data_IF_240231874980
#
_entry.id   IF_240231874980
#
_cell.length_a   1.000
_cell.length_b   1.000
_cell.length_c   1.000
_cell.angle_alpha   90.00
_cell.angle_beta   90.00
_cell.angle_gamma   90.00
#
_symmetry.space_group_name_H-M   'P 1'
#
loop_
_entity.id
_entity.type
_entity.pdbx_description
1 polymer ?
#
# COMPACT_ATOMS: atom_id res chain seq x y z
N UNK A 1 17.23 -41.25 -4.03
CA UNK A 1 16.19 -41.73 -3.78
C UNK A 1 15.61 -40.87 -2.77
N UNK A 2 15.79 -40.55 -1.56
CA UNK A 2 14.94 -39.79 -0.61
C UNK A 2 14.67 -38.11 -1.57
N UNK A 3 15.95 -37.99 -1.94
CA UNK A 3 15.43 -36.31 -2.50
C UNK A 3 15.26 -36.39 -3.63
N UNK A 4 15.19 -37.19 -4.59
CA UNK A 4 14.35 -36.94 -5.97
C UNK A 4 13.08 -37.14 -5.57
N UNK A 5 12.66 -37.75 -4.53
CA UNK A 5 10.79 -38.00 -4.59
C UNK A 5 10.56 -36.36 -3.84
N UNK A 6 11.72 -35.98 -2.99
CA UNK A 6 11.25 -34.74 -2.21
C UNK A 6 11.56 -33.47 -3.41
N UNK A 7 12.26 -33.48 -4.40
CA UNK A 7 12.19 -32.62 -5.44
C UNK A 7 11.01 -32.65 -6.64
N UNK A 8 10.42 -34.17 -6.40
CA UNK A 8 8.99 -34.22 -7.39
C UNK A 8 8.11 -33.86 -6.26
N UNK A 9 7.95 -33.69 -5.02
CA UNK A 9 7.25 -33.18 -4.41
C UNK A 9 6.83 -32.07 -3.92
N UNK A 10 8.01 -30.94 -4.19
CA UNK A 10 8.15 -29.71 -4.53
C UNK A 10 7.73 -29.62 -5.60
N UNK A 11 7.98 -29.96 -6.72
CA UNK A 11 7.23 -29.90 -8.02
C UNK A 11 5.94 -29.85 -8.27
N UNK A 12 5.63 -30.71 -8.11
CA UNK A 12 3.90 -31.27 -7.68
C UNK A 12 3.09 -30.58 -6.98
N UNK A 13 3.90 -29.90 -5.66
CA UNK A 13 3.39 -28.70 -5.18
C UNK A 13 3.56 -27.19 -5.76
N UNK A 14 4.05 -26.65 -6.02
CA UNK A 14 4.46 -25.75 -7.58
C UNK A 14 3.53 -25.79 -8.42
N UNK A 15 2.66 -26.92 -9.02
CA UNK A 15 2.23 -26.78 -10.51
C UNK A 15 0.83 -26.49 -9.65
N UNK A 16 0.48 -27.06 -8.21
CA UNK A 16 -1.02 -26.83 -7.57
C UNK A 16 -0.92 -25.54 -7.21
N UNK A 17 0.04 -25.02 -6.42
CA UNK A 17 0.10 -24.03 -5.99
C UNK A 17 1.15 -22.96 -6.68
N UNK A 18 0.98 -22.04 -7.41
CA UNK A 18 2.04 -21.14 -8.27
C UNK A 18 2.19 -20.32 -7.24
N UNK A 19 3.09 -20.62 -6.79
CA UNK A 19 4.05 -19.31 -5.67
C UNK A 19 4.16 -18.03 -7.05
N UNK A 20 3.72 -17.05 -6.47
CA UNK A 20 3.65 -15.88 -7.33
C UNK A 20 4.78 -15.65 -7.03
N UNK A 21 5.49 -15.55 -7.96
CA UNK A 21 7.29 -15.21 -8.14
C UNK A 21 7.48 -13.87 -7.73
N UNK A 22 7.92 -14.05 -6.75
CA UNK A 22 8.37 -12.88 -5.98
C UNK A 22 9.43 -11.49 -6.86
N UNK A 23 8.78 -10.63 -7.39
CA UNK A 23 9.61 -10.08 -8.46
C UNK A 23 10.41 -9.14 -7.38
N UNK A 24 11.61 -9.41 -7.94
CA UNK A 24 13.13 -9.42 -7.22
C UNK A 24 13.33 -7.59 -7.94
N UNK A 25 12.25 -7.68 -9.21
CA UNK A 25 12.57 -6.09 -9.13
C UNK A 25 11.70 -5.17 -9.25
N UNK A 26 10.53 -5.43 -8.69
CA UNK A 26 9.77 -4.91 -7.59
C UNK A 26 9.92 -4.50 -6.24
N UNK A 27 10.90 -5.64 -5.37
CA UNK A 27 11.16 -5.16 -3.87
C UNK A 27 12.25 -4.73 -4.77
N UNK A 28 13.28 -4.58 -5.57
CA UNK A 28 14.65 -3.66 -5.61
C UNK A 28 14.18 -2.13 -6.00
N UNK A 29 12.93 -2.01 -6.76
CA UNK A 29 12.23 -0.59 -6.93
C UNK A 29 11.49 -0.32 -5.85
N UNK A 30 11.14 -0.85 -4.95
CA UNK A 30 10.47 0.03 -3.61
C UNK A 30 11.36 0.21 -2.83
N UNK A 31 12.52 -0.54 -2.36
CA UNK A 31 13.51 0.02 -1.79
C UNK A 31 14.24 1.07 -2.12
N UNK A 32 14.31 1.56 -3.34
CA UNK A 32 14.80 2.33 -3.95
C UNK A 32 13.80 3.96 -3.55
N UNK A 33 12.79 3.47 -3.49
CA UNK A 33 11.66 4.41 -4.02
C UNK A 33 11.66 4.87 -2.11
N UNK A 34 11.97 3.45 -1.41
CA UNK A 34 12.35 3.84 0.11
C UNK A 34 13.64 4.70 0.85
N UNK A 35 14.45 4.54 -0.01
CA UNK A 35 15.72 5.14 0.01
C UNK A 35 15.60 6.66 -0.36
N UNK A 36 14.91 7.05 -1.66
CA UNK A 36 14.53 8.43 -1.75
C UNK A 36 13.25 9.23 -0.99
N UNK A 37 12.63 8.08 -0.56
CA UNK A 37 11.90 9.23 0.66
C UNK A 37 12.70 8.97 2.09
N UNK A 38 13.30 8.16 1.93
CA UNK A 38 14.16 8.47 3.69
C UNK A 38 15.27 9.91 3.33
N UNK A 39 15.35 9.99 2.15
CA UNK A 39 16.32 10.90 1.77
C UNK A 39 15.91 12.04 1.71
N UNK A 40 14.57 12.29 1.19
CA UNK A 40 13.90 13.78 1.12
C UNK A 40 13.44 13.99 2.58
N UNK A 41 12.93 13.27 3.63
CA UNK A 41 12.49 13.51 4.85
C UNK A 41 13.42 13.25 6.12
N UNK A 42 14.73 13.30 5.81
CA UNK A 42 16.19 13.29 6.60
C UNK A 42 15.67 14.42 7.23
N UNK A 43 16.21 14.52 8.63
CA UNK A 43 16.16 15.65 9.54
C UNK A 43 17.60 16.16 8.63
N UNK A 44 17.29 17.96 8.61
CA UNK A 44 18.18 18.61 8.15
C UNK A 44 18.66 19.89 9.09
N UNK A 45 19.33 19.60 9.47
CA UNK A 45 19.74 21.16 10.61
C UNK A 45 20.19 22.21 10.07
N UNK A 46 19.31 22.96 9.89
CA UNK A 46 18.85 24.94 9.36
C UNK A 46 19.99 25.58 10.13
N UNK A 47 20.29 25.02 11.57
CA UNK A 47 20.69 26.28 12.91
C UNK A 47 21.89 25.42 13.19
N UNK A 48 22.95 26.06 13.54
CA UNK A 48 24.26 25.46 14.59
C UNK A 48 24.07 26.70 15.82
N UNK A 49 24.30 26.09 16.79
CA UNK A 49 25.06 26.71 18.19
C UNK A 49 26.19 27.91 18.16
N UNK A 50 25.63 28.85 18.52
CA UNK A 50 27.04 29.68 18.68
C UNK A 50 28.10 29.57 20.20
N UNK A 51 26.87 29.62 21.30
CA UNK A 51 26.99 29.72 22.55
C UNK A 51 26.93 28.04 23.07
N UNK A 52 27.88 27.81 23.95
CA UNK A 52 27.90 26.64 25.08
C UNK A 52 26.17 26.27 25.70
N UNK A 53 26.24 25.58 25.18
CA UNK A 53 24.31 25.37 25.89
C UNK A 53 24.44 25.82 27.58
N UNK A 54 22.95 26.76 28.03
CA UNK A 54 22.34 27.09 28.88
C UNK A 54 22.39 25.63 29.66
N UNK A 55 22.47 26.10 31.46
CA UNK A 55 22.23 25.32 32.44
C UNK A 55 20.92 24.58 32.83
N UNK A 56 19.55 25.63 31.69
CA UNK A 56 18.23 24.95 32.16
C UNK A 56 18.02 24.26 31.02
N UNK A 57 17.35 23.05 31.31
CA UNK A 57 16.95 21.75 30.46
C UNK A 57 15.97 21.96 29.64
N UNK A 58 15.41 23.09 29.88
CA UNK A 58 13.64 23.43 29.35
C UNK A 58 14.58 23.95 27.67
N UNK A 59 15.19 25.24 28.24
CA UNK A 59 16.38 26.09 27.22
C UNK A 59 17.05 25.74 26.24
N UNK A 60 17.50 24.25 26.72
CA UNK A 60 18.18 23.33 25.91
C UNK A 60 17.81 22.38 24.89
N UNK A 61 16.84 22.42 24.93
CA UNK A 61 15.59 21.34 24.64
C UNK A 61 15.37 22.20 23.14
N UNK A 62 14.24 23.38 23.78
CA UNK A 62 13.88 24.40 22.94
C UNK A 62 15.06 25.01 21.64
N UNK A 63 16.18 25.31 22.34
CA UNK A 63 17.33 25.24 21.12
C UNK A 63 17.82 23.88 20.48
N UNK A 64 17.51 23.31 20.73
CA UNK A 64 17.63 21.91 20.10
C UNK A 64 16.60 21.57 18.68
N UNK A 65 15.27 22.10 19.50
CA UNK A 65 13.81 21.97 18.45
C UNK A 65 14.62 23.18 17.18
N UNK A 66 15.07 24.65 17.51
CA UNK A 66 15.51 25.35 16.84
C UNK A 66 16.27 25.02 15.94
N UNK A 67 16.93 24.27 15.92
CA UNK A 67 18.53 24.01 14.88
C UNK A 67 17.58 23.60 13.93
N UNK A 68 16.17 22.29 13.96
CA UNK A 68 15.59 21.50 12.97
C UNK A 68 14.33 22.43 12.67
N UNK A 69 14.61 23.99 12.30
CA UNK A 69 12.84 24.57 12.16
C UNK A 69 11.92 24.36 12.57
N UNK A 70 12.01 23.89 13.91
CA UNK A 70 10.29 23.05 14.75
C UNK A 70 10.35 24.46 15.78
N UNK A 71 9.58 25.19 14.82
CA UNK A 71 9.07 26.84 15.56
C UNK A 71 7.50 26.47 16.45
N UNK A 72 7.14 25.31 16.65
CA UNK A 72 5.79 25.11 17.03
C UNK A 72 6.14 24.69 18.16
N UNK A 73 7.05 24.84 19.48
CA UNK A 73 7.29 23.80 20.45
C UNK A 73 7.36 24.53 21.19
N UNK A 74 7.26 25.61 21.62
CA UNK A 74 7.37 26.78 23.39
C UNK A 74 6.44 26.43 23.86
N UNK A 75 5.85 25.27 24.93
CA UNK A 75 4.87 25.05 25.72
C UNK A 75 4.11 26.18 26.23
N UNK A 76 2.86 26.04 25.06
CA UNK A 76 1.89 26.65 26.19
C UNK A 76 1.33 25.95 26.62
N UNK A 77 1.82 26.16 28.32
CA UNK A 77 0.57 25.65 29.45
C UNK A 77 -0.55 26.03 28.96
N UNK A 78 -1.38 25.19 28.75
CA UNK A 78 -2.75 25.45 28.68
C UNK A 78 -3.22 25.39 30.35
N UNK A 79 -3.90 26.19 30.65
CA UNK A 79 -4.24 26.53 31.82
C UNK A 79 -5.40 25.74 32.21
N UNK A 80 -5.66 24.70 33.17
CA UNK A 80 -6.61 24.66 33.68
C UNK A 80 -7.61 24.90 33.99
N UNK A 81 -9.32 25.34 33.60
CA UNK A 81 -10.09 25.94 33.94
C UNK A 81 -10.01 26.90 35.33
N UNK A 82 -9.93 28.35 34.94
CA UNK A 82 -10.79 29.07 35.41
C UNK A 82 -10.48 30.28 34.71
N UNK A 83 -11.34 31.25 35.07
CA UNK A 83 -11.19 32.62 34.13
C UNK A 83 -9.85 33.55 34.09
N UNK A 84 -9.01 33.64 33.47
CA UNK A 84 -7.88 34.44 33.25
C UNK A 84 -8.00 34.97 32.31
N UNK A 85 -7.73 36.67 32.90
CA UNK A 85 -7.15 37.42 31.99
C UNK A 85 -6.41 37.67 30.95
N UNK A 86 -7.57 37.93 29.93
CA UNK A 86 -7.19 38.42 28.11
C UNK A 86 -5.68 38.97 28.27
N UNK A 87 -5.12 39.69 29.00
CA UNK A 87 -3.99 40.56 29.53
C UNK A 87 -2.71 39.66 29.76
N UNK A 88 -2.83 38.40 31.01
CA UNK A 88 -2.24 37.79 31.22
C UNK A 88 -1.57 36.54 30.45
N UNK A 89 -2.38 36.40 29.51
CA UNK A 89 -2.10 35.88 28.39
C UNK A 89 -1.38 36.25 27.33
N UNK A 90 -1.29 37.37 26.65
CA UNK A 90 -0.90 38.14 25.86
C UNK A 90 0.47 38.29 26.44
N UNK A 91 0.90 38.93 27.87
CA UNK A 91 2.15 39.12 28.48
C UNK A 91 3.22 37.37 28.68
N UNK A 92 2.30 36.61 29.11
CA UNK A 92 3.16 35.35 28.71
C UNK A 92 3.47 35.00 27.13
N UNK A 93 2.51 34.96 26.31
CA UNK A 93 3.00 35.57 24.74
C UNK A 93 4.40 36.42 24.02
N UNK A 94 4.12 37.67 24.96
CA UNK A 94 5.85 38.76 25.30
C UNK A 94 6.32 37.53 24.97
N UNK A 95 6.16 37.22 26.32
CA UNK A 95 8.05 36.91 26.98
C UNK A 95 8.24 35.80 26.91
N UNK A 96 7.65 34.68 26.11
CA UNK A 96 7.70 33.59 25.27
C UNK A 96 8.32 33.62 23.81
N UNK A 97 7.91 34.75 23.00
CA UNK A 97 8.38 35.69 21.92
C UNK A 97 9.33 36.50 21.92
N UNK A 98 9.86 36.88 23.50
CA UNK A 98 11.22 37.26 24.01
C UNK A 98 12.41 36.31 24.36
N UNK A 99 12.23 35.01 24.80
CA UNK A 99 12.57 34.12 24.51
C UNK A 99 12.97 32.99 23.86
N UNK A 100 12.14 33.19 23.03
CA UNK A 100 12.75 33.07 21.12
C UNK A 100 13.89 33.84 20.55
N UNK A 101 13.20 35.03 20.69
CA UNK A 101 14.58 35.81 19.68
C UNK A 101 15.82 36.28 20.67
N UNK A 102 16.07 35.59 21.56
CA UNK A 102 17.20 35.47 22.77
C UNK A 102 17.55 34.32 22.03
N UNK A 103 17.04 32.82 22.27
CA UNK A 103 17.49 31.66 21.58
C UNK A 103 17.99 31.66 20.19
N UNK A 104 17.45 32.12 19.29
CA UNK A 104 17.29 32.47 18.02
C UNK A 104 18.85 33.61 17.64
N UNK A 105 19.06 34.68 18.24
CA UNK A 105 20.06 35.53 18.05
C UNK A 105 21.66 34.41 18.63
N UNK A 106 21.52 33.54 19.49
CA UNK A 106 22.41 32.33 19.63
C UNK A 106 22.91 31.48 18.62
N UNK A 107 21.68 31.48 17.23
CA UNK A 107 22.14 30.21 16.49
C UNK A 107 22.76 31.23 15.50
N UNK A 108 23.29 30.02 14.40
CA UNK A 108 23.96 30.57 13.40
C UNK A 108 23.01 29.73 11.60
N UNK A 109 22.96 30.09 10.61
CA UNK A 109 22.37 29.72 9.36
C UNK A 109 23.29 28.86 9.16
N UNK A 110 23.35 27.43 9.08
CA UNK A 110 23.91 26.35 7.88
C UNK A 110 23.76 26.68 6.55
N UNK A 111 24.30 27.62 5.87
CA UNK A 111 24.42 27.80 4.30
C UNK A 111 24.99 26.21 3.99
N UNK A 112 24.16 25.27 3.66
CA UNK A 112 24.81 23.83 3.16
C UNK A 112 24.04 24.30 1.64
N UNK A 113 24.55 23.84 0.52
CA UNK A 113 24.24 24.35 -1.06
C UNK A 113 22.79 23.72 -1.19
N UNK A 114 21.82 24.34 -0.95
CA UNK A 114 20.77 23.80 -1.42
C UNK A 114 20.73 23.41 -2.98
N UNK A 115 20.37 22.45 -3.02
CA UNK A 115 20.69 22.12 -4.87
C UNK A 115 19.37 22.53 -5.42
N UNK A 116 20.13 23.31 -5.94
CA UNK A 116 19.60 24.18 -7.45
C UNK A 116 18.45 23.71 -7.92
N UNK A 117 16.65 23.67 -7.54
CA UNK A 117 15.99 23.06 -8.32
C UNK A 117 15.41 23.45 -9.46
N UNK A 118 16.47 24.46 -10.04
CA UNK A 118 16.42 25.17 -11.48
C UNK A 118 16.83 24.34 -12.73
N UNK A 119 17.61 23.29 -12.87
CA UNK A 119 18.24 22.25 -13.98
C UNK A 119 17.41 20.97 -13.90
N UNK A 120 16.20 21.20 -14.47
CA UNK A 120 16.02 20.36 -15.29
C UNK A 120 16.47 20.09 -16.48
N UNK A 121 16.41 19.05 -16.80
CA UNK A 121 17.24 19.02 -18.55
C UNK A 121 15.38 19.06 -19.13
N UNK A 122 15.65 19.37 -20.46
CA UNK A 122 15.03 20.08 -21.58
C UNK A 122 13.57 18.91 -21.81
N UNK A 123 14.20 17.53 -21.51
CA UNK A 123 13.30 16.59 -21.74
C UNK A 123 12.32 16.34 -20.19
N UNK A 124 13.07 16.80 -19.42
CA UNK A 124 12.03 16.82 -18.34
C UNK A 124 11.32 17.82 -17.99
N UNK A 125 11.49 19.27 -18.87
CA UNK A 125 10.19 20.03 -18.93
C UNK A 125 9.24 19.21 -19.62
N UNK A 126 9.72 18.53 -20.89
CA UNK A 126 8.50 18.09 -22.12
C UNK A 126 8.13 16.92 -20.84
N UNK A 127 8.62 16.06 -20.45
CA UNK A 127 8.04 14.98 -19.99
C UNK A 127 6.94 15.79 -18.57
N UNK A 128 7.07 17.04 -17.86
CA UNK A 128 6.16 17.30 -16.96
C UNK A 128 4.99 18.24 -17.62
N UNK A 129 5.30 19.33 -18.77
CA UNK A 129 4.38 20.10 -19.52
C UNK A 129 3.56 18.92 -19.79
N UNK A 130 3.96 17.49 -20.91
CA UNK A 130 2.92 16.32 -20.81
C UNK A 130 2.06 15.77 -19.73
N UNK A 131 2.75 15.67 -18.41
CA UNK A 131 1.68 15.72 -17.23
C UNK A 131 1.30 16.44 -17.05
N UNK A 132 1.51 18.06 -17.16
CA UNK A 132 -0.15 18.59 -16.64
C UNK A 132 -0.72 18.91 -17.66
N UNK A 133 -0.16 18.80 -18.82
CA UNK A 133 -1.31 18.90 -20.01
C UNK A 133 -1.94 17.39 -19.94
N UNK A 134 -2.12 16.31 -19.14
CA UNK A 134 -2.62 15.38 -19.05
C UNK A 134 -3.56 15.64 -18.02
N UNK A 135 -3.25 16.08 -16.91
CA UNK A 135 -3.88 16.07 -15.48
C UNK A 135 -4.69 17.28 -15.96
N UNK A 136 -4.67 18.36 -16.45
CA UNK A 136 -5.36 19.66 -16.73
C UNK A 136 -6.49 19.13 -17.89
N UNK A 137 -6.25 18.16 -18.60
CA UNK A 137 -7.20 16.97 -19.17
C UNK A 137 -8.59 16.70 -18.37
N UNK A 138 -7.52 15.82 -17.40
CA UNK A 138 -8.52 14.66 -16.37
C UNK A 138 -9.15 15.61 -15.25
N UNK A 139 -9.33 16.82 -15.64
CA UNK A 139 -9.67 17.89 -14.72
C UNK A 139 -10.92 18.43 -14.99
N UNK A 140 -10.88 18.78 -16.21
CA UNK A 140 -12.13 18.99 -17.07
C UNK A 140 -13.07 17.69 -17.77
N UNK A 141 -12.32 16.54 -18.36
CA UNK A 141 -13.44 15.82 -17.98
C UNK A 141 -14.20 15.26 -16.52
N UNK A 142 -13.52 15.48 -15.53
CA UNK A 142 -14.13 14.39 -14.24
C UNK A 142 -13.78 13.03 -14.00
N UNK A 143 -12.39 12.61 -15.07
CA UNK A 143 -11.53 11.75 -15.15
C UNK A 143 -12.50 10.23 -15.67
N UNK A 144 -13.52 10.88 -16.42
CA UNK A 144 -14.28 9.58 -17.52
C UNK A 144 -12.74 8.66 -18.18
N UNK A 145 -12.03 10.09 -18.55
CA UNK A 145 -10.97 9.62 -19.92
C UNK A 145 -10.32 9.36 -19.31
N UNK A 146 -9.78 9.11 -18.15
CA UNK A 146 -8.77 8.46 -17.44
C UNK A 146 -9.08 6.61 -17.28
N UNK A 147 -10.38 6.63 -16.70
CA UNK A 147 -10.91 5.10 -16.58
C UNK A 147 -11.46 4.72 -17.86
N UNK A 148 -11.47 5.32 -18.97
CA UNK A 148 -11.41 4.34 -20.22
C UNK A 148 -9.76 4.21 -21.03
N UNK A 149 -8.83 5.06 -20.59
CA UNK A 149 -7.81 4.81 -20.95
C UNK A 149 -7.21 3.45 -20.42
N UNK A 150 -7.26 3.53 -18.94
CA UNK A 150 -6.30 2.96 -17.78
C UNK A 150 -7.48 1.21 -18.62
N UNK A 151 -8.53 1.19 -18.89
CA UNK A 151 -9.25 -0.07 -19.55
C UNK A 151 -9.09 -0.06 -20.67
N UNK A 152 -8.77 0.38 -21.70
CA UNK A 152 -7.77 0.16 -23.11
C UNK A 152 -6.37 -0.25 -22.39
N UNK A 153 -5.49 0.01 -21.55
CA UNK A 153 -4.33 0.28 -21.55
C UNK A 153 -4.55 -1.78 -20.36
N UNK A 154 -5.37 -1.54 -19.92
CA UNK A 154 -5.57 -3.82 -19.11
C UNK A 154 -5.73 -4.67 -20.38
N UNK A 155 -6.98 -3.72 -21.40
CA UNK A 155 -7.44 -4.92 -22.36
C UNK A 155 -6.35 -5.04 -23.19
N UNK A 156 -5.22 -4.06 -23.82
CA UNK A 156 -3.55 -3.84 -24.50
C UNK A 156 -3.23 -5.31 -23.62
N UNK A 157 -3.04 -4.95 -22.52
CA UNK A 157 -1.99 -6.00 -21.81
C UNK A 157 -2.51 -7.17 -21.68
N UNK A 158 -4.08 -7.34 -21.47
CA UNK A 158 -4.64 -9.38 -21.76
C UNK A 158 -4.16 -9.37 -22.91
N UNK A 159 -4.67 -8.74 -24.12
CA UNK A 159 -4.66 -9.02 -25.68
C UNK A 159 -2.88 -9.63 -25.81
N UNK A 160 -2.20 -8.79 -25.36
CA UNK A 160 -0.75 -9.28 -25.25
C UNK A 160 -0.23 -10.93 -24.76
N UNK A 161 -0.65 -10.91 -23.44
CA UNK A 161 -0.83 -12.15 -22.97
C UNK A 161 -1.16 -13.29 -23.66
N UNK A 162 -2.86 -12.90 -24.05
CA UNK A 162 -3.25 -14.05 -24.94
C UNK A 162 -2.48 -14.07 -26.28
N UNK A 163 -1.88 -13.46 -26.85
CA UNK A 163 -1.43 -13.36 -28.40
C UNK A 163 -0.16 -14.33 -27.83
N UNK A 164 0.98 -14.40 -27.04
CA UNK A 164 1.94 -14.79 -26.57
C UNK A 164 1.54 -16.91 -25.77
N UNK A 165 0.54 -16.47 -25.68
CA UNK A 165 -0.35 -18.16 -25.37
C UNK A 165 -0.75 -18.55 -26.25
N UNK A 166 -1.27 -18.09 -27.48
CA UNK A 166 -1.21 -18.13 -28.61
C UNK A 166 -0.22 -18.80 -29.61
N UNK A 167 0.64 -18.17 -29.47
CA UNK A 167 1.86 -18.64 -30.04
C UNK A 167 2.86 -19.46 -29.39
N UNK A 168 2.89 -19.72 -27.73
CA UNK A 168 3.51 -20.73 -27.17
C UNK A 168 2.57 -22.16 -27.85
N UNK A 169 1.20 -22.41 -27.66
CA UNK A 169 0.59 -23.20 -28.33
C UNK A 169 0.55 -23.69 -29.42
N UNK A 170 0.85 -22.61 -30.80
CA UNK A 170 1.34 -23.12 -31.81
C UNK A 170 2.61 -23.92 -32.34
N UNK A 171 3.79 -23.43 -31.22
CA UNK A 171 5.22 -23.78 -31.08
C UNK A 171 5.33 -25.38 -30.41
N UNK A 172 4.14 -25.57 -29.59
CA UNK A 172 3.99 -27.08 -29.05
C UNK A 172 2.81 -27.95 -29.72
N UNK A 173 2.33 -27.28 -30.60
CA UNK A 173 1.39 -28.34 -31.85
C UNK A 173 2.88 -28.69 -32.86
N UNK A 174 2.98 -27.80 -33.37
CA UNK A 174 4.69 -28.24 -34.15
C UNK A 174 4.84 -29.38 -33.80
N UNK A 175 5.51 -29.05 -32.33
CA UNK A 175 6.73 -30.01 -31.69
C UNK A 175 5.85 -31.28 -31.41
N UNK A 176 4.75 -31.33 -31.29
CA UNK A 176 3.60 -32.63 -31.23
C UNK A 176 3.70 -33.29 -32.48
N UNK A 177 3.56 -32.73 -33.15
CA UNK A 177 3.46 -32.88 -35.03
C UNK A 177 4.58 -33.32 -35.20
N UNK A 178 5.83 -33.07 -34.91
CA UNK A 178 7.11 -33.53 -35.25
C UNK A 178 7.46 -35.01 -34.71
N UNK A 179 6.94 -34.89 -33.46
CA UNK A 179 6.95 -36.45 -32.35
C UNK A 179 6.22 -37.08 -32.97
N UNK A 180 5.09 -36.90 -33.44
CA UNK A 180 4.18 -38.21 -34.60
C UNK A 180 4.77 -38.35 -35.91
N UNK A 181 5.30 -37.30 -36.24
CA UNK A 181 6.04 -38.07 -37.55
C UNK A 181 7.18 -39.12 -37.57
N UNK A 182 8.02 -38.75 -36.43
CA UNK A 182 9.11 -39.78 -36.31
C UNK A 182 8.62 -41.11 -35.59
N UNK A 183 7.29 -41.03 -34.48
CA UNK A 183 7.47 -42.17 -33.92
C UNK A 183 6.50 -43.15 -35.14
N UNK A 184 5.69 -42.55 -36.36
CA UNK A 184 5.28 -43.17 -37.28
C UNK A 184 6.52 -43.61 -38.44
N UNK A 185 7.85 -43.26 -38.71
CA UNK A 185 8.74 -43.62 -38.81
C UNK A 185 9.36 -45.15 -38.33
N UNK A 186 9.79 -44.81 -37.13
CA UNK A 186 9.97 -45.80 -36.17
C UNK A 186 8.94 -47.03 -36.48
N UNK A 187 7.66 -46.54 -36.15
CA UNK A 187 6.65 -47.88 -36.69
C UNK A 187 6.77 -48.42 -37.67
N UNK A 188 6.80 -48.12 -39.26
CA UNK A 188 7.33 -48.92 -40.05
C UNK A 188 8.49 -49.10 -40.62
N UNK A 189 9.49 -48.78 -40.13
CA UNK A 189 10.96 -49.94 -39.94
C UNK A 189 10.43 -51.16 -38.97
N UNK A 190 9.83 -50.98 -38.16
CA UNK A 190 9.47 -52.08 -37.21
C UNK A 190 8.79 -53.11 -38.34
N UNK A 191 7.16 -52.80 -38.66
CA UNK A 191 6.38 -53.31 -39.89
C UNK A 191 7.48 -53.81 -40.69
N UNK A 192 8.44 -53.32 -41.25
CA UNK A 192 9.24 -54.15 -42.26
C UNK A 192 9.87 -55.34 -41.68
N UNK A 193 10.61 -54.62 -40.28
CA UNK A 193 11.38 -55.98 -40.11
C UNK A 193 10.63 -57.32 -39.45
N UNK A 194 9.57 -57.03 -38.86
CA UNK A 194 8.19 -58.07 -38.71
C UNK A 194 7.91 -58.62 -40.07
N UNK A 195 7.83 -57.92 -41.32
CA UNK A 195 7.51 -58.83 -42.55
C UNK A 195 8.42 -59.74 -42.40
N UNK A 196 9.94 -59.32 -42.79
CA UNK A 196 11.21 -59.86 -43.50
C UNK A 196 11.12 -61.42 -42.32
N UNK A 197 11.16 -60.93 -40.76
CA UNK A 197 11.21 -62.54 -39.81
C UNK A 197 9.73 -63.31 -40.23
N UNK A 198 8.73 -62.66 -40.49
CA UNK A 198 7.63 -63.51 -40.91
C UNK A 198 7.71 -64.93 -42.51
N UNK A 199 8.36 -63.76 -43.52
CA UNK A 199 8.86 -64.65 -44.63
C UNK A 199 10.03 -65.21 -44.05
N UNK A 200 10.82 -65.37 -43.42
CA UNK A 200 11.74 -66.37 -42.85
C UNK A 200 11.01 -67.61 -42.15
N UNK A 201 10.31 -67.20 -41.32
CA UNK A 201 8.92 -68.43 -40.56
C UNK A 201 8.87 -69.32 -41.36
N UNK A 202 7.91 -68.72 -42.48
CA UNK A 202 7.42 -69.56 -44.11
C UNK A 202 8.01 -70.22 -44.49
N UNK A 203 9.50 -69.83 -44.84
CA UNK A 203 10.58 -70.89 -45.42
C UNK A 203 10.78 -72.19 -44.68
N UNK A 204 11.02 -71.58 -43.47
CA UNK A 204 11.18 -72.90 -42.77
C UNK A 204 9.94 -73.74 -42.29
N UNK A 205 8.78 -73.36 -42.07
CA UNK A 205 7.36 -74.01 -42.30
C UNK A 205 7.34 -74.93 -43.77
N UNK A 206 7.61 -74.08 -44.86
CA UNK A 206 7.66 -75.10 -45.66
C UNK A 206 8.97 -75.89 -46.29
N UNK A 207 10.19 -75.90 -45.36
CA UNK A 207 10.85 -76.58 -44.98
C UNK A 207 10.57 -78.19 -44.34
N UNK A 208 10.05 -77.62 -43.04
CA UNK A 208 9.19 -78.85 -42.35
C UNK A 208 8.15 -80.16 -42.80
N UNK A 209 7.44 -79.35 -43.98
CA UNK A 209 6.71 -79.95 -44.97
C UNK A 209 7.58 -80.95 -45.61
N UNK A 210 8.48 -80.68 -45.99
CA UNK A 210 9.35 -82.12 -47.01
C UNK A 210 9.69 -82.96 -46.30
N UNK A 211 10.15 -83.31 -45.26
CA UNK A 211 10.67 -84.66 -44.73
C UNK A 211 10.04 -84.78 -43.30
N UNK A 212 8.87 -84.98 -43.36
CA UNK A 212 8.26 -85.29 -41.55
C UNK A 212 8.88 -86.21 -40.85
N UNK A 213 9.24 -88.02 -41.36
CA UNK A 213 9.95 -88.45 -40.23
C UNK A 213 11.29 -88.17 -40.50
N UNK A 214 12.20 -87.84 -40.49
CA UNK A 214 13.68 -86.88 -40.36
C UNK A 214 13.60 -85.75 -39.79
N UNK A 215 12.33 -84.81 -39.39
CA UNK A 215 12.13 -83.40 -38.50
C UNK A 215 11.29 -84.73 -37.42
N UNK A 216 10.75 -85.47 -37.63
CA UNK A 216 10.45 -86.36 -36.33
C UNK A 216 11.78 -86.73 -35.13
N UNK A 217 12.37 -87.52 -35.90
CA UNK A 217 13.41 -87.90 -35.59
C UNK A 217 14.84 -87.26 -34.90
N UNK A 218 15.22 -85.87 -35.76
CA UNK A 218 15.75 -84.48 -35.56
C UNK A 218 15.08 -83.87 -34.38
N UNK A 219 13.41 -83.91 -33.81
CA UNK A 219 12.74 -83.37 -33.26
C UNK A 219 13.19 -83.86 -31.62
N UNK A 220 12.80 -85.30 -31.85
CA UNK A 220 13.32 -86.32 -30.66
C UNK A 220 15.15 -86.23 -30.01
N UNK A 221 15.89 -86.15 -31.28
CA UNK A 221 16.45 -86.00 -30.88
C UNK A 221 17.30 -84.59 -30.45
N UNK A 222 16.92 -83.46 -31.12
CA UNK A 222 17.20 -82.04 -30.84
C UNK A 222 16.65 -81.86 -29.19
N UNK A 223 15.30 -82.67 -29.14
CA UNK A 223 14.80 -82.48 -27.63
C UNK A 223 15.46 -83.43 -26.67
N UNK A 224 15.96 -84.07 -26.92
CA UNK A 224 17.17 -85.04 -26.23
C UNK A 224 18.69 -84.09 -25.94
N UNK A 225 19.19 -83.18 -27.40
CA UNK A 225 20.08 -82.78 -26.95
C UNK A 225 19.97 -81.34 -26.49
N UNK A 226 18.70 -80.64 -26.68
CA UNK A 226 18.39 -79.47 -25.81
C UNK A 226 18.15 -80.09 -24.21
N UNK A 227 17.98 -80.90 -24.00
CA UNK A 227 17.02 -81.82 -22.64
C UNK A 227 19.01 -81.72 -21.95
N UNK A 228 19.78 -82.34 -22.84
CA UNK A 228 20.84 -82.60 -22.46
C UNK A 228 21.60 -81.39 -22.45
N UNK A 229 22.04 -80.75 -23.24
CA UNK A 229 21.92 -78.73 -23.26
C UNK A 229 21.47 -77.98 -22.44
N UNK A 230 20.09 -78.13 -21.88
CA UNK A 230 19.47 -77.37 -20.63
C UNK A 230 19.88 -77.69 -19.26
N UNK A 231 20.07 -79.71 -19.10
CA UNK A 231 20.43 -79.63 -17.92
C UNK A 231 22.03 -79.56 -17.75
N UNK A 232 23.17 -79.20 -18.72
CA UNK A 232 24.40 -79.00 -19.27
C UNK A 232 24.38 -77.57 -18.99
N UNK A 233 23.62 -76.78 -19.40
CA UNK A 233 23.67 -75.27 -19.01
C UNK A 233 23.12 -75.16 -18.02
N UNK A 234 21.80 -75.70 -17.23
CA UNK A 234 21.42 -75.47 -15.70
C UNK A 234 23.04 -76.00 -14.93
N UNK A 235 23.52 -77.01 -14.87
CA UNK A 235 24.36 -77.77 -14.31
C UNK A 235 25.84 -76.43 -14.10
N UNK A 236 26.50 -76.11 -15.36
CA UNK A 236 27.20 -74.89 -15.57
C UNK A 236 26.74 -73.49 -14.67
N UNK A 237 25.44 -73.25 -15.00
CA UNK A 237 24.87 -72.19 -14.25
C UNK A 237 24.69 -72.56 -12.30
N UNK A 238 24.60 -73.83 -12.75
CA UNK A 238 24.58 -73.93 -11.23
C UNK A 238 26.33 -73.96 -9.95
N UNK A 239 26.88 -74.61 -11.13
CA UNK A 239 28.62 -74.08 -10.66
C UNK A 239 28.95 -73.06 -10.77
N UNK A 240 28.46 -72.00 -11.95
CA UNK A 240 28.90 -70.49 -12.03
C UNK A 240 28.36 -69.66 -10.44
N UNK A 241 26.96 -70.05 -10.52
CA UNK A 241 26.20 -69.70 -9.05
C UNK A 241 27.12 -70.03 -7.54
N UNK A 242 27.21 -71.62 -7.60
CA UNK A 242 28.19 -71.80 -6.94
C UNK A 242 29.75 -71.24 -6.36
N UNK A 243 30.17 -71.31 -7.66
CA UNK A 243 31.48 -70.42 -7.84
C UNK A 243 31.39 -69.19 -7.32
N UNK A 244 30.29 -68.24 -8.18
CA UNK A 244 30.15 -67.16 -7.76
C UNK A 244 29.60 -66.80 -6.38
N UNK A 245 29.21 -67.73 -5.41
CA UNK A 245 28.67 -67.48 -4.21
C UNK A 245 29.91 -67.95 -3.44
N UNK A 246 30.94 -68.90 -3.87
CA UNK A 246 31.85 -69.19 -3.11
C UNK A 246 32.73 -67.96 -3.01
N UNK A 247 33.01 -67.14 -4.32
CA UNK A 247 33.79 -66.14 -4.72
C UNK A 247 33.30 -65.21 -3.68
N UNK A 248 32.05 -64.64 -3.92
CA UNK A 248 31.26 -63.78 -3.22
C UNK A 248 31.66 -63.61 -1.21
N UNK A 249 31.82 -65.13 -0.79
CA UNK A 249 31.97 -65.31 0.40
C UNK A 249 33.34 -65.13 0.73
N UNK A 250 34.33 -65.66 0.01
CA UNK A 250 35.33 -65.70 0.22
C UNK A 250 35.93 -63.56 -0.10
N UNK A 251 35.02 -62.75 -0.99
CA UNK A 251 35.42 -61.53 -0.69
C UNK A 251 34.56 -60.99 0.52
N UNK A 252 33.76 -61.30 0.85
CA UNK A 252 33.17 -60.80 2.42
C UNK A 252 33.98 -60.98 3.56
N UNK A 253 34.62 -62.75 3.02
CA UNK A 253 35.86 -63.08 4.65
C UNK A 253 36.67 -61.90 4.00
N UNK A 254 37.19 -61.66 3.26
CA UNK A 254 38.61 -60.65 2.81
C UNK A 254 37.98 -59.01 3.00
N UNK A 255 37.05 -58.93 2.73
CA UNK A 255 36.59 -57.96 3.21
C UNK A 255 36.63 -57.35 5.12
N UNK A 256 35.83 -59.06 5.49
CA UNK A 256 35.78 -58.63 7.00
C UNK A 256 37.22 -58.93 7.81
N UNK A 257 38.31 -59.04 6.50
CA UNK A 257 39.51 -59.20 7.14
C UNK A 257 40.54 -58.07 7.11
N UNK A 258 39.75 -57.52 6.08
CA UNK A 258 40.82 -56.09 5.92
C UNK A 258 40.41 -54.56 6.47
N UNK A 259 38.73 -54.77 6.96
CA UNK A 259 38.57 -53.69 7.36
C UNK A 259 39.09 -54.13 9.19
N UNK A 260 40.01 -53.16 9.12
CA UNK A 260 40.41 -52.58 10.16
C UNK A 260 39.57 -51.53 11.36
N UNK A 261 39.29 -51.85 12.33
CA UNK A 261 38.51 -51.12 13.58
C UNK A 261 38.53 -49.48 12.90
N UNK A 262 39.43 -49.29 12.56
CA UNK A 262 39.57 -47.78 11.88
C UNK A 262 38.82 -47.11 10.54
N UNK A 263 38.04 -48.28 9.74
CA UNK A 263 37.44 -47.59 9.36
C UNK A 263 36.20 -47.55 9.20
N UNK A 264 35.39 -48.54 9.96
CA UNK A 264 33.89 -48.41 10.50
C UNK A 264 34.18 -46.95 11.38
N UNK A 265 35.02 -47.01 12.52
CA UNK A 265 34.71 -45.97 12.81
C UNK A 265 34.66 -44.33 12.30
N UNK A 266 35.61 -44.69 11.34
CA UNK A 266 35.58 -43.45 9.85
C UNK A 266 33.95 -43.19 9.21
N UNK A 267 33.19 -43.85 8.68
CA UNK A 267 31.56 -44.18 7.91
C UNK A 267 31.11 -43.29 9.07
N UNK A 268 30.96 -43.99 10.44
CA UNK A 268 29.93 -43.40 11.26
C UNK A 268 30.28 -42.04 11.84
N UNK A 269 31.67 -41.24 11.89
CA UNK A 269 31.96 -40.19 11.66
C UNK A 269 31.35 -39.72 11.18
N UNK A 270 30.94 -39.82 9.53
CA UNK A 270 30.80 -39.26 8.01
C UNK A 270 29.60 -38.94 8.67
N UNK A 271 28.62 -40.24 8.48
CA UNK A 271 26.96 -40.06 8.85
C UNK A 271 26.99 -38.93 10.11
N UNK A 272 27.47 -39.14 11.20
CA UNK A 272 27.20 -37.97 12.24
C UNK A 272 27.52 -36.94 11.68
N UNK A 273 28.61 -36.45 10.93
CA UNK A 273 28.97 -35.04 9.96
C UNK A 273 27.65 -35.00 8.92
N UNK A 274 27.24 -35.97 8.37
CA UNK A 274 26.08 -35.58 7.64
C UNK A 274 24.58 -34.81 8.24
N UNK A 275 24.50 -35.93 9.58
CA UNK A 275 23.33 -35.72 10.52
C UNK A 275 23.42 -34.05 11.13
N UNK A 276 24.67 -33.54 11.36
CA UNK A 276 25.28 -32.29 12.13
C UNK A 276 24.70 -31.59 11.10
N UNK A 277 25.36 -31.79 9.62
CA UNK A 277 24.86 -30.69 8.90
C UNK A 277 23.57 -30.62 8.08
N UNK A 278 22.73 -31.41 7.98
CA UNK A 278 21.03 -31.69 8.05
C UNK A 278 20.58 -30.62 9.60
N UNK A 279 21.38 -30.70 10.58
CA UNK A 279 20.37 -30.14 11.57
C UNK A 279 20.71 -28.60 11.80
N UNK A 280 22.14 -28.18 10.94
CA UNK A 280 22.30 -26.72 10.73
C UNK A 280 21.47 -26.50 9.69
N UNK A 281 20.94 -26.99 8.24
CA UNK A 281 20.41 -26.52 7.79
C UNK A 281 19.08 -26.28 8.20
N UNK A 282 18.18 -26.95 9.34
CA UNK A 282 16.97 -27.24 9.41
C UNK A 282 16.91 -26.23 10.69
N UNK A 283 17.80 -25.76 11.65
CA UNK A 283 18.12 -24.88 12.36
C UNK A 283 17.93 -23.27 11.75
N UNK A 284 18.82 -23.19 10.78
CA UNK A 284 18.95 -22.04 9.16
C UNK A 284 17.23 -21.51 8.94
N UNK A 285 16.89 -22.88 8.55
CA UNK A 285 15.33 -22.54 8.00
C UNK A 285 14.40 -22.18 9.31
N UNK A 286 13.83 -23.16 10.46
CA UNK A 286 13.91 -22.55 11.91
C UNK A 286 13.98 -20.75 12.19
N UNK A 287 15.15 -20.67 11.76
CA UNK A 287 15.55 -19.31 11.84
C UNK A 287 14.90 -18.22 10.78
N UNK A 288 14.92 -18.50 9.51
CA UNK A 288 14.54 -17.49 8.86
C UNK A 288 12.97 -17.60 9.03
N UNK A 289 12.30 -18.99 9.43
CA UNK A 289 11.00 -18.39 9.48
C UNK A 289 10.17 -18.01 10.70
N UNK A 290 11.18 -18.04 12.00
CA UNK A 290 10.75 -17.21 12.78
C UNK A 290 11.31 -15.50 12.86
N UNK A 291 12.26 -14.84 11.61
CA UNK A 291 12.06 -13.77 11.32
C UNK A 291 11.11 -13.37 10.28
N UNK A 292 10.39 -14.07 9.65
CA UNK A 292 9.19 -14.07 8.97
C UNK A 292 7.81 -14.03 9.84
N UNK A 293 8.07 -14.92 10.89
CA UNK A 293 7.01 -14.29 12.13
C UNK A 293 6.64 -13.25 12.70
N UNK A 294 8.02 -12.55 13.14
CA UNK A 294 8.77 -11.36 13.80
C UNK A 294 8.19 -10.21 12.51
N UNK A 295 8.47 -10.35 11.84
CA UNK A 295 8.06 -9.45 10.38
C UNK A 295 6.25 -9.34 10.10
N UNK A 296 5.76 -10.32 10.12
CA UNK A 296 4.14 -10.35 9.72
C UNK A 296 3.78 -9.80 11.39
N UNK A 297 3.59 -10.30 12.54
CA UNK A 297 3.52 -9.63 13.89
C UNK A 297 3.80 -8.07 13.81
N UNK A 298 5.13 -7.40 13.31
CA UNK A 298 5.45 -5.93 13.34
C UNK A 298 4.30 -5.60 12.00
N UNK A 299 3.69 -6.00 11.03
CA UNK A 299 3.11 -5.83 10.13
C UNK A 299 1.44 -5.91 11.07
N UNK A 300 1.08 -6.90 11.44
CA UNK A 300 0.09 -6.87 11.99
C UNK A 300 -0.38 -5.73 13.32
N UNK A 301 1.02 -5.27 14.33
CA UNK A 301 0.58 -4.24 14.72
C UNK A 301 0.66 -3.04 14.26
N UNK A 302 1.18 -2.72 13.05
CA UNK A 302 0.66 -1.23 12.10
C UNK A 302 -0.61 -1.13 11.85
N UNK A 303 -1.33 -2.60 11.76
CA UNK A 303 -2.90 -2.30 11.61
C UNK A 303 -3.13 -1.64 12.45
N UNK A 304 -3.95 -0.83 12.81
CA UNK A 304 -4.79 0.30 14.06
C UNK A 304 -5.94 -0.63 14.70
N UNK A 305 -5.97 -0.96 15.62
CA UNK A 305 -6.78 -1.70 16.65
C UNK A 305 -8.50 -0.92 16.36
N UNK A 306 -9.19 -2.05 16.63
CA UNK A 306 -10.76 -1.49 16.78
C UNK A 306 -10.81 -0.36 18.07
N UNK A 307 -10.14 -0.13 19.40
CA UNK A 307 -9.91 0.85 19.95
C UNK A 307 -9.72 1.90 19.55
N UNK A 308 -8.15 1.99 18.75
CA UNK A 308 -7.79 2.97 18.29
C UNK A 308 -8.15 3.49 17.07
N UNK A 309 -8.51 2.69 16.48
CA UNK A 309 -9.63 3.36 15.57
C UNK A 309 -11.05 4.02 15.97
N UNK A 310 -12.01 3.43 17.25
CA UNK A 310 -12.39 4.76 17.76
C UNK A 310 -11.98 5.68 18.54
N UNK A 311 -10.36 5.83 18.79
CA UNK A 311 -10.05 6.63 19.33
C UNK A 311 -9.64 8.06 18.52
N UNK A 312 -9.34 7.39 17.09
CA UNK A 312 -9.07 8.53 15.91
C UNK A 312 -10.68 9.29 15.17
N UNK A 313 -11.36 8.24 15.38
CA UNK A 313 -13.40 8.78 15.01
C UNK A 313 -13.40 9.90 15.59
N UNK A 314 -13.50 9.81 17.15
CA UNK A 314 -13.66 10.53 18.38
C UNK A 314 -12.67 12.24 17.98
N UNK A 315 -11.12 11.33 17.66
CA UNK A 315 -10.38 12.76 17.96
C UNK A 315 -10.90 13.45 15.83
N UNK A 316 -11.07 13.42 15.51
CA UNK A 316 -11.45 13.81 14.03
C UNK A 316 -12.98 14.58 14.33
N UNK A 317 -13.68 13.69 15.10
CA UNK A 317 -15.11 14.81 15.37
C UNK A 317 -15.05 15.86 16.23
N UNK A 318 -13.84 15.62 17.27
CA UNK A 318 -13.40 17.06 18.39
C UNK A 318 -12.50 18.12 17.52
N UNK A 319 -12.04 17.92 16.12
CA UNK A 319 -11.25 18.47 15.66
C UNK A 319 -12.09 19.18 14.78
N UNK A 320 -13.30 18.31 13.49
CA UNK A 320 -14.34 18.94 13.00
C UNK A 320 -14.81 19.84 14.15
N UNK A 321 -15.14 19.80 15.39
CA UNK A 321 -15.96 20.54 15.84
C UNK A 321 -15.10 21.98 15.90
N UNK A 322 -13.85 22.07 16.65
CA UNK A 322 -13.43 22.93 16.88
C UNK A 322 -12.81 23.71 15.48
N UNK A 323 -12.41 23.57 14.31
CA UNK A 323 -12.70 24.05 13.22
C UNK A 323 -13.89 24.56 13.11
N UNK A 324 -15.04 24.09 13.07
CA UNK A 324 -16.45 24.54 13.24
C UNK A 324 -16.98 26.10 13.87
N UNK A 325 -15.90 25.42 15.39
CA UNK A 325 -16.06 26.55 15.87
C UNK A 325 -15.26 28.33 15.67
N UNK A 326 -13.95 27.81 14.90
CA UNK A 326 -13.22 28.83 14.64
C UNK A 326 -13.80 29.05 13.47
N UNK A 327 -14.47 28.37 12.76
CA UNK A 327 -15.05 29.53 11.60
C UNK A 327 -16.07 30.25 11.78
N UNK A 328 -16.94 30.10 12.98
CA UNK A 328 -17.74 30.70 13.56
C UNK A 328 -17.36 32.09 13.48
N UNK A 329 -16.69 31.98 14.44
CA UNK A 329 -15.57 33.08 15.03
C UNK A 329 -14.78 33.90 14.11
N UNK A 330 -14.49 33.56 12.89
CA UNK A 330 -14.15 34.24 11.83
C UNK A 330 -15.12 34.80 10.87
N UNK A 331 -16.15 33.75 10.74
CA UNK A 331 -17.26 34.92 10.31
C UNK A 331 -17.96 36.03 11.24
N UNK A 332 -18.09 35.52 12.91
CA UNK A 332 -18.43 36.75 13.67
C UNK A 332 -17.56 38.07 13.32
N UNK A 333 -16.06 37.66 13.20
CA UNK A 333 -14.87 39.00 12.97
C UNK A 333 -15.30 39.53 12.02
N UNK A 334 -15.42 38.74 10.52
CA UNK A 334 -15.91 39.03 8.72
C UNK A 334 -16.94 40.04 9.41
N UNK A 335 -18.31 39.80 10.33
CA UNK A 335 -19.48 40.36 10.54
C UNK A 335 -19.16 41.67 10.82
N UNK A 336 -18.42 42.21 12.18
CA UNK A 336 -18.33 43.19 13.22
C UNK A 336 -17.48 43.92 12.32
N UNK A 337 -16.47 42.98 11.49
CA UNK A 337 -15.69 44.25 10.46
C UNK A 337 -16.63 45.33 9.75
N UNK A 338 -16.65 44.21 8.98
CA UNK A 338 -18.30 45.33 8.12
C UNK A 338 -19.13 45.93 8.51
N UNK A 339 -19.44 45.70 9.57
CA UNK A 339 -20.69 46.65 10.43
C UNK A 339 -19.51 48.07 11.18
N UNK A 340 -17.98 47.93 11.27
CA UNK A 340 -16.95 48.71 11.40
C UNK A 340 -17.20 49.82 10.53
N UNK A 341 -17.07 49.12 9.51
CA UNK A 341 -16.40 49.51 8.38
C UNK A 341 -17.78 50.34 7.33
N UNK A 342 -18.55 50.07 7.31
CA UNK A 342 -20.16 50.76 7.39
C UNK A 342 -20.26 52.10 8.06
N UNK A 343 -20.08 51.98 9.24
CA UNK A 343 -20.29 52.79 10.08
C UNK A 343 -19.16 53.92 10.36
N UNK A 344 -18.17 53.37 9.92
CA UNK A 344 -17.30 54.82 9.56
C UNK A 344 -16.81 55.07 7.98
N UNK A 345 -17.82 54.51 7.21
CA UNK A 345 -18.32 55.44 5.88
C UNK A 345 -19.47 56.00 5.80
N UNK A 346 -20.41 55.68 6.77
CA UNK A 346 -21.79 56.67 7.47
C UNK A 346 -20.70 58.35 8.24
N UNK A 347 -20.09 57.99 8.87
CA UNK A 347 -19.36 58.70 9.40
C UNK A 347 -18.90 59.64 8.16
N UNK A 348 -17.92 58.91 7.34
CA UNK A 348 -17.07 59.68 6.89
C UNK A 348 -17.71 60.80 5.53
N UNK A 349 -19.24 60.08 5.09
CA UNK A 349 -20.18 60.38 4.18
C UNK A 349 -20.66 62.19 5.67
N UNK A 350 -21.02 61.72 6.62
CA UNK A 350 -21.32 62.83 7.06
C UNK A 350 -20.59 63.89 7.56
N UNK A 351 -19.21 63.72 7.38
CA UNK A 351 -18.29 64.93 7.99
C UNK A 351 -18.48 65.30 6.60
N UNK A 352 -18.01 64.60 5.20
CA UNK A 352 -17.96 65.45 4.01
C UNK A 352 -19.33 66.49 4.21
N UNK A 353 -20.48 66.00 4.09
CA UNK A 353 -21.62 66.93 4.23
C UNK A 353 -22.10 68.28 4.95
N UNK A 354 -21.13 67.77 6.33
CA UNK A 354 -20.81 68.87 7.35
C UNK A 354 -19.94 69.96 6.40
N UNK A 355 -18.74 69.19 6.05
CA UNK A 355 -17.95 70.58 5.14
C UNK A 355 -18.23 71.50 4.59
N UNK A 356 -18.86 70.36 3.73
CA UNK A 356 -19.76 70.90 2.09
C UNK A 356 -20.38 72.28 2.38
N UNK A 357 -21.60 71.67 3.30
CA UNK A 357 -22.38 72.94 4.36
C UNK A 357 -21.61 73.52 4.41
N UNK A 358 -20.36 73.70 4.92
CA UNK A 358 -19.64 74.73 5.85
C UNK A 358 -19.01 75.80 5.06
N UNK A 359 -18.40 75.28 3.57
CA UNK A 359 -17.66 75.48 2.49
C UNK A 359 -19.10 76.82 1.52
N UNK A 360 -20.58 75.81 1.59
CA UNK A 360 -21.23 76.35 0.75
C UNK A 360 -21.73 77.74 1.21
N UNK A 361 -21.78 77.58 2.48
CA UNK A 361 -22.64 78.37 3.53
C UNK A 361 -21.63 79.96 3.56
N UNK A 362 -20.49 80.23 3.42
CA UNK A 362 -19.33 81.20 3.01
C UNK A 362 -20.09 81.94 2.29
N UNK A 363 -20.09 81.09 1.27
CA UNK A 363 -20.40 81.75 -0.62
C UNK A 363 -22.08 82.23 -0.32
N UNK A 364 -22.49 81.64 -0.16
CA UNK A 364 -24.07 81.58 -0.18
C UNK A 364 -24.81 82.63 0.38
N UNK A 365 -24.18 83.59 1.55
CA UNK A 365 -24.38 84.10 2.35
C UNK A 365 -24.05 85.70 2.14
N UNK A 366 -23.26 85.50 0.67
CA UNK A 366 -23.18 86.84 0.21
C UNK A 366 -23.92 87.89 -0.65
N UNK A 367 -24.84 86.98 -0.99
CA UNK A 367 -26.20 87.14 -2.16
C UNK A 367 -27.25 86.66 -1.75
N UNK A 368 -28.35 87.66 -2.21
CA UNK A 368 -29.76 87.41 -1.80
C UNK A 368 -30.20 86.12 -2.99
N UNK A 369 -29.50 85.68 -3.89
CA UNK A 369 -29.57 84.70 -4.66
C UNK A 369 -29.34 83.66 -4.12
N UNK A 370 -27.67 83.74 -4.00
CA UNK A 370 -27.01 82.57 -3.19
C UNK A 370 -28.16 81.66 -2.19
N UNK A 371 -28.38 82.32 -1.10
CA UNK A 371 -29.14 82.41 0.19
C UNK A 371 -30.39 81.63 -0.54
N UNK A 372 -30.97 81.95 -1.36
CA UNK A 372 -32.66 80.89 -1.96
C UNK A 372 -31.77 79.46 -2.17
N UNK A 373 -30.58 79.70 -3.23
CA UNK A 373 -30.17 78.13 -3.79
C UNK A 373 -29.36 77.60 -2.81
N UNK A 374 -28.86 77.97 -1.68
CA UNK A 374 -27.94 77.47 -0.69
C UNK A 374 -29.42 76.60 0.57
N UNK A 375 -30.70 76.90 0.18
CA UNK A 375 -31.92 76.70 1.01
C UNK A 375 -32.12 74.90 0.18
N UNK A 376 -32.45 75.69 -1.21
CA UNK A 376 -32.85 74.26 -1.88
C UNK A 376 -32.13 73.31 -1.63
N UNK A 377 -30.53 73.41 -1.96
CA UNK A 377 -29.80 72.69 -1.83
C UNK A 377 -29.73 71.41 -0.36
N UNK A 378 -29.62 72.52 0.83
CA UNK A 378 -29.85 71.70 2.37
C UNK A 378 -31.43 71.28 2.24
N UNK A 379 -32.38 71.27 1.67
CA UNK A 379 -33.81 70.78 1.16
C UNK A 379 -33.18 69.88 0.97
N UNK A 380 -32.51 69.19 -0.50
CA UNK A 380 -32.13 68.13 -1.44
C UNK A 380 -31.33 67.28 -0.72
N UNK A 381 -30.66 67.89 0.16
CA UNK A 381 -29.92 67.28 1.13
C UNK A 381 -30.93 66.29 1.99
N UNK A 382 -31.67 66.84 2.83
CA UNK A 382 -32.07 66.28 4.27
C UNK A 382 -33.68 65.54 3.35
N UNK A 383 -33.80 65.83 2.43
CA UNK A 383 -34.65 64.63 1.81
C UNK A 383 -34.14 63.29 1.02
N UNK A 384 -32.36 63.52 0.19
CA UNK A 384 -31.64 62.49 0.47
C UNK A 384 -31.87 61.47 1.36
N UNK A 385 -31.46 61.90 2.68
CA UNK A 385 -30.95 61.49 3.74
C UNK A 385 -32.18 60.79 4.66
N UNK A 386 -33.50 61.10 4.05
CA UNK A 386 -34.60 60.96 4.83
C UNK A 386 -34.98 59.33 3.93
N UNK A 387 -34.68 59.44 2.28
CA UNK A 387 -34.24 58.93 1.43
C UNK A 387 -33.78 57.36 1.84
N UNK A 388 -32.13 58.10 2.02
CA UNK A 388 -31.66 56.64 2.77
C UNK A 388 -31.94 55.97 3.88
N UNK A 389 -32.30 56.31 4.68
CA UNK A 389 -32.27 55.94 5.67
C UNK A 389 -33.44 54.85 5.57
N UNK A 390 -34.79 55.61 5.17
CA UNK A 390 -35.73 54.04 4.57
C UNK A 390 -35.26 52.83 3.84
N UNK A 391 -34.50 53.45 3.03
CA UNK A 391 -33.66 52.29 2.12
C UNK A 391 -33.00 50.89 3.32
N UNK A 392 -32.36 51.75 4.22
CA UNK A 392 -31.41 50.93 5.51
C UNK A 392 -33.09 50.05 6.10
N UNK A 393 -33.92 50.76 6.20
CA UNK A 393 -34.86 50.76 7.83
C UNK A 393 -35.31 49.03 6.43
N UNK A 394 -36.09 49.37 5.42
CA UNK A 394 -36.17 48.38 4.80
C UNK A 394 -35.37 47.13 4.48
N UNK A 395 -34.08 47.57 4.73
CA UNK A 395 -33.47 45.84 4.11
C UNK A 395 -32.99 45.71 5.46
N UNK A 396 -33.18 46.26 6.14
CA UNK A 396 -32.76 45.86 8.54
C UNK A 396 -34.21 44.99 8.49
N UNK A 397 -35.11 45.16 8.02
CA UNK A 397 -36.82 44.63 8.03
C UNK A 397 -36.71 43.05 7.55
N UNK A 398 -35.93 43.47 5.76
CA UNK A 398 -36.41 42.15 5.68
C UNK A 398 -35.17 41.39 5.64
N UNK A 399 -33.78 41.32 6.61
CA UNK A 399 -32.88 40.76 6.90
C UNK A 399 -33.44 40.03 9.07
N UNK A 400 -34.47 40.60 9.11
CA UNK A 400 -34.77 40.13 10.30
C UNK A 400 -35.84 39.29 10.19
N UNK A 401 -36.78 39.48 9.01
CA UNK A 401 -37.66 38.86 8.60
C UNK A 401 -37.02 36.96 8.27
N UNK A 402 -35.83 36.93 7.24
CA UNK A 402 -34.90 35.96 6.95
C UNK A 402 -34.65 35.23 8.33
N UNK A 403 -33.89 35.89 9.15
CA UNK A 403 -33.38 35.63 10.60
C UNK A 403 -34.57 34.93 11.14
N UNK A 404 -35.80 35.36 11.14
CA UNK A 404 -36.67 34.38 12.08
C UNK A 404 -37.71 33.37 11.37
N UNK A 405 -37.46 33.79 9.75
CA UNK A 405 -37.29 32.51 9.21
C UNK A 405 -36.86 31.26 9.16
N UNK A 406 -35.25 31.36 8.96
CA UNK A 406 -34.19 30.30 9.23
C UNK A 406 -34.31 29.94 11.34
N UNK A 407 -34.38 30.69 12.03
CA UNK A 407 -34.76 29.97 13.36
C UNK A 407 -36.10 29.51 13.42
N UNK A 408 -36.76 29.71 12.61
CA UNK A 408 -37.95 28.48 13.10
C UNK A 408 -37.56 27.05 12.36
N UNK A 409 -37.11 27.28 10.95
CA UNK A 409 -36.41 26.19 10.50
C UNK A 409 -35.43 25.58 11.69
N UNK A 410 -34.50 25.99 12.13
CA UNK A 410 -33.77 25.86 12.81
C UNK A 410 -34.27 24.61 14.63
N UNK A 411 -35.58 25.67 14.87
CA UNK A 411 -36.15 24.93 15.59
C UNK A 411 -36.88 23.55 15.83
N UNK A 412 -37.23 23.73 14.23
CA UNK A 412 -37.81 22.31 13.72
C UNK A 412 -37.14 21.37 13.74
N UNK A 413 -35.85 21.48 12.83
CA UNK A 413 -34.57 20.46 13.11
C UNK A 413 -33.86 20.51 14.53
N UNK A 414 -34.14 20.99 15.29
CA UNK A 414 -33.97 20.77 16.59
C UNK A 414 -34.77 19.73 17.31
N UNK A 415 -35.92 19.71 16.91
CA UNK A 415 -37.06 18.78 17.45
C UNK A 415 -36.88 18.00 16.93
N UNK A 416 -36.70 17.83 15.63
CA UNK A 416 -36.47 16.23 14.66
C UNK A 416 -35.02 15.68 15.53
N UNK A 417 -33.99 16.29 15.66
CA UNK A 417 -32.94 15.46 16.35
C UNK A 417 -33.10 15.14 17.49
N UNK A 418 -34.24 15.84 18.23
CA UNK A 418 -34.40 15.01 19.56
C UNK A 418 -35.71 13.57 19.58
N UNK A 419 -36.28 13.72 18.52
CA UNK A 419 -37.20 12.65 18.16
C UNK A 419 -36.08 11.37 17.73
N UNK A 420 -34.91 11.89 17.08
CA UNK A 420 -34.52 10.58 16.83
C UNK A 420 -33.26 9.95 17.76
N UNK A 421 -32.96 10.99 18.36
CA UNK A 421 -32.16 10.91 19.82
C UNK A 421 -33.17 9.56 20.72
N UNK A 422 -34.27 10.05 20.73
CA UNK A 422 -35.28 9.61 21.67
C UNK A 422 -35.75 8.23 21.06
N UNK A 423 -35.63 7.48 19.22
CA UNK A 423 -35.80 6.88 18.84
C UNK A 423 -35.15 5.53 19.08
N UNK A 424 -33.38 6.26 18.80
CA UNK A 424 -31.91 5.60 19.15
C UNK A 424 -32.27 5.00 20.55
N UNK A 425 -32.27 5.90 21.02
CA UNK A 425 -32.17 5.22 22.59
C UNK A 425 -33.46 4.31 22.57
N UNK A 426 -34.72 4.54 22.61
CA UNK A 426 -36.05 3.47 22.21
C UNK A 426 -35.23 1.91 21.95
N UNK A 427 -34.08 2.51 20.40
CA UNK A 427 -34.31 1.00 19.60
C UNK A 427 -32.98 -0.14 20.41
N UNK A 428 -31.87 0.99 21.05
CA UNK A 428 -31.05 0.44 22.03
C UNK A 428 -31.37 -0.51 23.07
N UNK A 429 -32.85 0.16 23.44
CA UNK A 429 -32.92 -0.55 25.09
C UNK A 429 -33.93 -1.70 24.86
N UNK A 430 -34.27 -1.95 23.54
CA UNK A 430 -34.81 -3.12 23.08
C UNK A 430 -33.49 -4.01 22.09
N UNK A 431 -32.42 -3.54 21.71
CA UNK A 431 -31.87 -4.42 21.37
C UNK A 431 -30.97 -5.09 22.39
N UNK A 432 -30.55 -4.70 23.70
CA UNK A 432 -30.15 -4.85 24.85
C UNK A 432 -31.63 -6.23 25.74
N UNK A 433 -32.80 -5.82 25.67
CA UNK A 433 -33.83 -6.65 26.18
C UNK A 433 -33.41 -7.97 24.88
N UNK A 434 -33.02 -7.82 23.90
CA UNK A 434 -32.82 -8.91 23.12
C UNK A 434 -31.91 -9.94 23.22
N UNK A 435 -30.99 -9.13 23.49
CA UNK A 435 -29.52 -9.69 23.74
C UNK A 435 -29.72 -10.64 25.05
N UNK A 436 -30.20 -9.99 25.79
CA UNK A 436 -30.21 -11.08 27.29
C UNK A 436 -31.36 -12.03 27.35
N UNK A 437 -32.34 -11.95 26.50
CA UNK A 437 -32.92 -12.79 26.14
C UNK A 437 -32.17 -14.41 25.33
N UNK A 438 -31.66 -13.79 24.47
CA UNK A 438 -30.76 -14.51 23.67
C UNK A 438 -29.81 -15.24 24.44
N UNK A 439 -29.44 -14.32 25.74
CA UNK A 439 -28.11 -15.11 26.80
C UNK A 439 -29.02 -16.17 27.07
N UNK A 440 -30.03 -15.75 27.86
CA UNK A 440 -30.62 -16.77 28.64
C UNK A 440 -31.27 -17.88 27.63
N UNK A 441 -31.73 -17.81 26.53
CA UNK A 441 -32.05 -18.74 25.43
C UNK A 441 -30.46 -20.00 25.34
N UNK A 442 -29.27 -19.15 25.39
CA UNK A 442 -28.16 -20.23 25.17
C UNK A 442 -27.85 -20.59 26.60
N UNK A 443 -27.87 -20.14 27.61
CA UNK A 443 -27.91 -20.66 28.82
C UNK A 443 -28.51 -22.27 29.16
N UNK A 444 -29.91 -22.06 28.44
CA UNK A 444 -31.11 -23.62 28.60
C UNK A 444 -30.63 -24.37 27.62
N UNK A 445 -29.97 -24.24 26.81
CA UNK A 445 -29.70 -25.18 25.74
C UNK A 445 -28.32 -25.68 25.98
#
# INVERSE_FOLDING_TARGET
MAETVRQYAVSQFCKAFPLVQENMDAKKKILENIRRVTEAYRPHRYHKRKTAPPPDIESRVDLTLLEYEHRGGLRLIAPNNDEVDAELIQQQQDICQEKLQRLMASLVDVKEETSDLNNLSEEDKIKQAKHYASLHLELKDGGAFSKENSRLNSLNEQKQVLSEMVEKLRTTKETVIGNIQETNATLENIRLKKSEADKKLKELEEAELKDPEGVREIEELVALSESLKLQESQFKEQCKKELARLQNIIEETKKAKARTPTELSSDISKEYEEEIEKIKVVRLQLAKKNRHVVALQRQLDNVPNRAELAQYQRRFLELYNQVAAKHKETKQYYTLYNTLEDTRQYMQKELSLLNSISESYTEAILTPSGKEDFLRQLHNIVESVKQSKLKVEHRLNNEKRKRDELSSTLQGLVELQRKYASAVRQLSVECQKYEVLLAQRKSKS
#
